data_IF_455765973214
#
_entry.id   IF_455765973214
#
_cell.length_a   1.000
_cell.length_b   1.000
_cell.length_c   1.000
_cell.angle_alpha   90.00
_cell.angle_beta   90.00
_cell.angle_gamma   90.00
#
_symmetry.space_group_name_H-M   'P 1'
#
loop_
_entity.id
_entity.type
_entity.pdbx_description
1 polymer ?
#
# COMPACT_ATOMS: atom_id res chain seq x y z
N UNK A 1 69.11 -26.55 -0.82
CA UNK A 1 70.02 -26.23 0.14
C UNK A 1 68.83 -25.17 0.92
N UNK A 2 69.19 -25.01 1.96
CA UNK A 2 69.80 -25.69 2.89
C UNK A 2 68.59 -25.43 4.52
N UNK A 3 67.93 -26.22 5.01
CA UNK A 3 68.64 -26.93 6.36
C UNK A 3 68.48 -25.70 7.54
N UNK A 4 67.49 -25.91 8.42
CA UNK A 4 67.54 -25.69 10.03
C UNK A 4 68.32 -24.69 10.67
N UNK A 5 67.02 -24.60 11.34
CA UNK A 5 67.75 -24.39 12.96
C UNK A 5 65.95 -24.08 13.90
N UNK A 6 66.96 -24.64 14.77
CA UNK A 6 65.80 -25.13 16.26
C UNK A 6 66.81 -24.13 17.33
N UNK A 7 65.80 -23.41 18.07
CA UNK A 7 66.11 -23.10 19.83
C UNK A 7 64.71 -22.58 20.33
N UNK A 8 64.21 -22.51 20.98
CA UNK A 8 63.96 -23.50 22.09
C UNK A 8 63.76 -22.18 23.21
N UNK A 9 62.74 -22.46 24.65
CA UNK A 9 62.80 -21.74 25.44
C UNK A 9 61.92 -20.50 25.36
N UNK A 10 60.82 -20.48 26.18
CA UNK A 10 60.66 -20.17 27.58
C UNK A 10 59.12 -20.77 27.76
N UNK A 11 59.04 -21.10 28.94
CA UNK A 11 57.64 -21.71 29.87
C UNK A 11 57.14 -20.49 30.56
N UNK A 12 55.80 -20.62 30.45
CA UNK A 12 55.05 -19.65 31.34
C UNK A 12 53.30 -20.67 31.64
N UNK A 13 53.28 -21.26 32.62
CA UNK A 13 52.18 -21.63 32.95
C UNK A 13 51.50 -20.44 33.44
N UNK A 14 50.50 -20.40 32.76
CA UNK A 14 49.52 -19.85 33.61
C UNK A 14 48.11 -20.53 33.83
N UNK A 15 48.06 -21.11 35.22
CA UNK A 15 46.79 -21.65 35.43
C UNK A 15 45.95 -20.96 35.39
N UNK A 16 44.68 -20.41 34.63
CA UNK A 16 43.91 -19.74 34.77
C UNK A 16 42.65 -20.32 34.74
N UNK A 17 41.35 -20.43 35.56
CA UNK A 17 40.24 -20.83 35.93
C UNK A 17 39.64 -21.10 34.61
N UNK A 18 39.18 -22.10 34.15
CA UNK A 18 37.93 -22.00 33.10
C UNK A 18 36.98 -21.27 34.17
N UNK A 19 36.39 -20.12 33.54
CA UNK A 19 35.46 -19.56 33.29
C UNK A 19 34.00 -20.36 32.30
N UNK A 20 33.51 -21.11 32.30
CA UNK A 20 32.31 -21.89 31.53
C UNK A 20 31.27 -20.58 31.61
N UNK A 21 31.83 -19.86 30.77
CA UNK A 21 30.63 -19.11 30.45
C UNK A 21 29.74 -19.47 29.66
N UNK A 22 28.85 -19.82 30.33
CA UNK A 22 26.99 -20.20 29.39
C UNK A 22 27.16 -19.14 28.57
N UNK A 23 27.28 -18.97 27.34
CA UNK A 23 26.68 -18.39 26.47
C UNK A 23 25.30 -18.94 25.93
N UNK A 24 24.78 -18.01 26.90
CA UNK A 24 23.45 -18.19 26.42
C UNK A 24 22.98 -17.41 25.35
N UNK A 25 22.94 -18.41 24.12
CA UNK A 25 22.61 -18.28 23.02
C UNK A 25 20.86 -17.63 23.24
N UNK A 26 20.93 -16.45 23.44
CA UNK A 26 19.45 -15.57 23.47
C UNK A 26 19.53 -15.89 21.93
N UNK A 27 18.36 -16.54 21.24
CA UNK A 27 17.85 -16.67 20.16
C UNK A 27 17.14 -15.39 20.09
N UNK A 28 17.65 -14.07 19.73
CA UNK A 28 17.06 -13.43 19.61
C UNK A 28 16.50 -13.49 18.19
N UNK A 29 14.92 -14.40 18.41
CA UNK A 29 14.34 -14.17 16.82
C UNK A 29 13.88 -12.80 16.54
N UNK A 30 14.76 -12.09 15.83
CA UNK A 30 14.55 -11.12 14.88
C UNK A 30 13.29 -11.55 14.25
N UNK A 31 12.34 -11.80 14.46
CA UNK A 31 11.39 -11.44 13.57
C UNK A 31 11.34 -9.93 12.49
N UNK A 32 12.10 -10.05 11.85
CA UNK A 32 12.33 -9.44 10.53
C UNK A 32 10.92 -9.64 9.81
N UNK A 33 10.16 -9.22 10.09
CA UNK A 33 8.76 -9.04 9.46
C UNK A 33 9.00 -7.94 8.45
N UNK A 34 9.64 -8.39 6.96
CA UNK A 34 9.35 -7.67 6.11
C UNK A 34 8.57 -6.15 6.47
N UNK A 35 8.74 -4.64 6.14
CA UNK A 35 8.34 -3.80 6.52
C UNK A 35 7.24 -4.14 5.09
N UNK A 36 6.07 -3.88 4.67
CA UNK A 36 4.66 -4.64 4.50
C UNK A 36 4.84 -5.69 4.25
N UNK A 37 4.45 -6.63 5.43
CA UNK A 37 4.51 -7.95 5.28
C UNK A 37 3.51 -8.42 5.24
N UNK A 38 2.99 -9.62 5.10
CA UNK A 38 1.67 -9.97 5.46
C UNK A 38 1.79 -10.88 6.43
N UNK A 39 1.23 -11.10 7.40
CA UNK A 39 1.34 -11.98 8.38
C UNK A 39 0.65 -13.19 8.43
N UNK A 40 1.37 -14.71 8.49
CA UNK A 40 1.11 -15.81 7.88
C UNK A 40 -0.09 -16.20 9.25
N UNK A 41 0.29 -15.34 10.77
CA UNK A 41 -0.76 -15.40 11.63
C UNK A 41 -2.14 -14.53 11.64
N UNK A 42 -2.41 -13.84 10.79
CA UNK A 42 -3.13 -12.52 11.03
C UNK A 42 -3.29 -11.73 9.88
N UNK A 43 -2.87 -12.26 8.79
CA UNK A 43 -3.17 -11.84 7.29
C UNK A 43 -2.41 -10.26 6.82
N UNK A 44 -3.52 -9.52 5.55
CA UNK A 44 -2.50 -8.36 5.78
C UNK A 44 -2.97 -7.28 6.58
N UNK A 45 -1.61 -6.91 7.57
CA UNK A 45 -2.10 -5.58 8.90
C UNK A 45 -1.39 -4.32 7.74
N UNK A 46 -2.07 -3.08 8.63
CA UNK A 46 -1.55 -1.77 7.81
C UNK A 46 0.17 -1.84 8.88
N UNK A 47 0.86 -1.40 8.20
CA UNK A 47 2.20 -0.67 9.18
C UNK A 47 2.28 0.07 10.30
N UNK A 48 1.84 -1.15 11.21
CA UNK A 48 1.79 -0.78 12.93
C UNK A 48 3.08 -0.13 13.43
N UNK A 49 4.68 -0.17 12.33
CA UNK A 49 5.36 0.38 13.00
C UNK A 49 5.71 2.09 13.32
N UNK A 50 4.94 2.89 12.27
CA UNK A 50 4.76 4.41 13.07
C UNK A 50 3.17 4.95 13.82
N UNK A 51 2.61 3.84 14.44
CA UNK A 51 1.54 4.00 15.11
C UNK A 51 1.93 3.17 16.91
N UNK A 52 0.95 4.10 17.30
CA UNK A 52 1.80 3.90 19.30
C UNK A 52 1.23 2.36 19.54
N UNK A 53 2.15 2.22 20.26
CA UNK A 53 1.88 0.76 20.80
C UNK A 53 0.60 0.41 21.48
N UNK A 54 -0.03 1.15 21.90
CA UNK A 54 -1.91 1.26 22.92
C UNK A 54 -2.11 0.45 21.57
N UNK A 55 -2.63 -0.99 21.24
CA UNK A 55 -3.32 -1.56 20.42
C UNK A 55 -4.96 -0.95 20.98
N UNK A 56 -5.39 -0.46 22.16
CA UNK A 56 -7.07 -0.15 22.22
C UNK A 56 -6.73 1.45 21.94
N UNK A 57 -6.18 1.98 21.58
CA UNK A 57 -6.19 3.13 20.91
C UNK A 57 -7.43 3.11 19.26
N UNK A 58 -6.95 1.62 18.52
CA UNK A 58 -7.73 1.70 17.16
C UNK A 58 -8.74 0.23 17.54
N UNK A 59 -8.35 -1.11 18.33
CA UNK A 59 -9.09 -1.93 17.82
C UNK A 59 -9.75 -2.07 19.38
N UNK A 60 -11.11 -3.29 19.31
CA UNK A 60 -12.55 -3.43 20.58
C UNK A 60 -11.21 -4.79 20.88
N UNK A 61 -11.28 -5.31 22.34
CA UNK A 61 -10.63 -6.52 22.74
C UNK A 61 -11.76 -7.50 22.00
N UNK A 62 -13.18 -7.15 22.11
CA UNK A 62 -14.34 -8.43 21.11
C UNK A 62 -13.42 -9.31 19.62
N UNK A 63 -12.93 -8.04 19.01
CA UNK A 63 -12.63 -8.36 17.38
C UNK A 63 -11.21 -7.67 16.93
N UNK A 64 -10.59 -7.93 16.69
CA UNK A 64 -9.35 -7.07 15.38
C UNK A 64 -9.54 -6.97 14.21
N UNK A 65 -10.88 -6.97 14.08
CA UNK A 65 -10.82 -6.62 12.57
C UNK A 65 -11.82 -5.26 12.75
N UNK A 66 -12.43 -4.86 13.49
CA UNK A 66 -12.92 -3.63 13.85
C UNK A 66 -12.27 -2.37 14.29
N UNK A 67 -11.94 -1.51 13.74
CA UNK A 67 -11.45 -0.15 14.33
C UNK A 67 -12.62 0.49 15.26
N UNK A 68 -12.13 1.31 16.48
CA UNK A 68 -13.26 1.81 17.14
C UNK A 68 -13.95 3.19 16.61
N UNK A 69 -15.20 3.28 16.36
CA UNK A 69 -15.29 4.57 16.20
C UNK A 69 -15.25 5.63 16.83
N UNK A 70 -14.57 6.03 17.44
CA UNK A 70 -14.01 7.01 17.93
C UNK A 70 -12.72 7.26 17.34
N UNK A 71 -11.79 6.38 16.86
CA UNK A 71 -10.81 6.48 15.80
C UNK A 71 -10.42 7.50 15.02
N UNK A 72 -10.06 8.98 15.21
CA UNK A 72 -9.80 9.99 13.94
C UNK A 72 -8.45 9.62 13.88
N UNK A 73 -8.53 9.77 12.35
CA UNK A 73 -6.97 10.15 11.54
C UNK A 73 -7.12 11.31 10.16
N UNK A 74 -6.19 12.19 10.57
CA UNK A 74 -6.21 12.93 9.85
C UNK A 74 -4.79 12.40 8.68
N UNK A 75 -5.58 12.45 7.62
CA UNK A 75 -4.62 11.44 6.48
C UNK A 75 -3.75 12.66 5.64
N UNK A 76 -4.45 13.84 5.47
CA UNK A 76 -3.99 15.11 4.78
C UNK A 76 -2.50 15.67 5.70
N UNK A 77 -2.88 15.68 6.93
CA UNK A 77 -1.95 16.08 8.24
C UNK A 77 -0.91 15.19 8.38
N UNK A 78 -1.04 14.04 8.59
CA UNK A 78 0.08 12.92 9.15
C UNK A 78 0.60 12.43 7.42
N UNK A 79 0.35 12.73 6.30
CA UNK A 79 0.93 12.19 5.40
C UNK A 79 0.83 13.24 4.08
N UNK A 80 0.25 14.10 4.03
CA UNK A 80 0.27 14.94 2.75
C UNK A 80 -0.94 14.60 2.32
N UNK A 81 -1.46 13.26 1.92
CA UNK A 81 -2.28 12.93 1.41
C UNK A 81 -3.66 13.02 1.63
N UNK A 82 -4.76 13.54 1.06
CA UNK A 82 -6.17 14.05 1.13
C UNK A 82 -6.62 12.91 0.27
N UNK A 83 -7.74 12.38 1.20
CA UNK A 83 -8.84 11.21 1.07
C UNK A 83 -10.47 11.89 0.26
N UNK A 84 -10.48 12.11 -0.99
CA UNK A 84 -11.47 12.80 -0.93
C UNK A 84 -12.86 11.83 -1.82
N UNK A 85 -13.77 12.37 -1.51
CA UNK A 85 -15.34 11.70 -2.43
C UNK A 85 -15.26 10.53 -1.95
N UNK A 86 -15.32 9.64 -2.76
CA UNK A 86 -15.48 8.45 -2.12
C UNK A 86 -14.66 7.72 -1.45
N UNK A 87 -13.68 7.53 -1.75
CA UNK A 87 -11.94 7.63 -0.56
C UNK A 87 -12.33 7.79 0.99
N UNK A 88 -13.31 8.79 0.95
CA UNK A 88 -12.72 8.88 2.82
C UNK A 88 -13.57 7.85 3.29
N UNK A 89 -14.53 7.04 2.93
CA UNK A 89 -14.27 5.83 3.39
C UNK A 89 -14.24 4.83 2.95
N UNK A 90 -12.72 4.99 2.61
CA UNK A 90 -11.67 3.61 2.27
C UNK A 90 -11.43 2.84 4.04
N UNK A 91 -11.68 1.64 3.69
CA UNK A 91 -11.05 1.15 4.55
C UNK A 91 -9.06 1.41 4.80
N UNK A 92 -8.23 1.34 5.60
CA UNK A 92 -7.05 1.63 5.67
C UNK A 92 -6.56 0.49 4.83
N UNK A 93 -7.13 -0.74 4.93
CA UNK A 93 -6.22 -1.99 3.96
C UNK A 93 -6.51 -1.85 2.20
N UNK A 94 -7.48 -1.26 1.88
CA UNK A 94 -7.57 -1.28 0.43
C UNK A 94 -6.64 -0.50 -0.50
N UNK A 95 -5.88 0.12 0.12
CA UNK A 95 -5.13 1.30 0.05
C UNK A 95 -3.66 0.41 0.58
N UNK A 96 -3.50 0.33 2.19
CA UNK A 96 -1.95 -0.24 2.51
C UNK A 96 -2.15 -1.72 2.86
N UNK A 97 -1.67 -2.04 1.71
CA UNK A 97 -1.95 -3.80 1.77
C UNK A 97 -0.49 -4.49 1.13
N UNK A 98 -0.89 -5.60 0.86
CA UNK A 98 0.20 -6.40 -0.11
C UNK A 98 1.05 -6.26 -1.09
N UNK A 99 0.21 -5.48 -1.98
CA UNK A 99 0.15 -4.73 -3.08
C UNK A 99 1.98 -3.80 -3.40
N UNK A 100 2.01 -3.60 -2.25
CA UNK A 100 3.40 -2.48 -2.40
C UNK A 100 3.15 -1.15 -1.66
N UNK A 101 4.33 -0.26 -2.14
CA UNK A 101 4.23 0.48 -1.60
C UNK A 101 3.20 1.69 -2.19
N UNK A 102 2.28 2.63 -1.28
CA UNK A 102 1.01 3.51 -1.38
C UNK A 102 1.33 4.48 -2.91
N UNK A 103 2.74 5.59 -2.65
CA UNK A 103 3.09 5.97 -3.33
C UNK A 103 3.68 5.25 -5.41
N UNK A 104 3.66 4.02 -4.92
CA UNK A 104 4.12 3.23 -6.61
C UNK A 104 2.69 3.36 -7.32
N UNK A 105 1.43 3.20 -6.61
CA UNK A 105 0.78 2.84 -6.89
C UNK A 105 -0.14 4.39 -7.24
N UNK A 106 -0.21 4.76 -6.15
CA UNK A 106 -0.65 6.58 -6.60
C UNK A 106 0.28 7.14 -7.81
N UNK A 107 1.58 6.86 -8.13
CA UNK A 107 2.03 7.69 -9.20
C UNK A 107 1.47 7.11 -10.72
N UNK A 108 0.40 6.27 -10.52
CA UNK A 108 -0.15 5.59 -11.81
C UNK A 108 -1.50 5.98 -12.14
N UNK A 109 -1.79 7.07 -10.94
CA UNK A 109 -3.20 8.02 -10.95
C UNK A 109 -4.52 6.86 -10.61
N UNK A 110 -5.68 7.14 -11.46
CA UNK A 110 -6.62 6.01 -11.03
C UNK A 110 -6.30 4.87 -11.69
N UNK A 111 -5.72 4.39 -12.34
CA UNK A 111 -5.22 3.39 -12.80
C UNK A 111 -4.60 2.44 -12.47
N UNK A 112 -3.81 3.03 -11.02
CA UNK A 112 -3.08 2.07 -10.11
C UNK A 112 -3.64 1.41 -9.18
N UNK A 113 -5.08 1.26 -9.02
CA UNK A 113 -6.08 0.57 -8.69
C UNK A 113 -7.30 0.42 -9.26
N UNK A 114 -7.76 0.79 -10.03
CA UNK A 114 -8.94 1.01 -10.85
C UNK A 114 -8.54 0.29 -12.09
N UNK A 115 -9.41 -0.74 -12.57
CA UNK A 115 -8.97 -1.51 -13.52
C UNK A 115 -9.76 -0.21 -14.18
N UNK A 116 -9.04 0.01 -15.89
CA UNK A 116 -9.61 1.21 -16.47
C UNK A 116 -10.68 -0.44 -17.96
N UNK A 117 -11.49 0.06 -18.15
CA UNK A 117 -12.86 -0.74 -18.97
C UNK A 117 -12.65 -0.33 -20.22
N UNK A 118 -11.96 0.70 -20.28
CA UNK A 118 -11.71 1.23 -21.66
C UNK A 118 -10.33 0.70 -22.47
N UNK A 119 -9.80 0.47 -22.15
CA UNK A 119 -8.52 -0.42 -22.27
C UNK A 119 -7.85 0.63 -22.92
N UNK A 120 -6.76 1.94 -22.34
CA UNK A 120 -6.93 2.66 -22.55
C UNK A 120 -6.65 3.48 -23.69
N UNK A 121 -8.07 3.47 -24.87
CA UNK A 121 -8.51 3.74 -25.77
C UNK A 121 -8.76 5.35 -25.65
N UNK A 122 -9.07 5.62 -24.50
CA UNK A 122 -9.46 7.04 -24.06
C UNK A 122 -8.83 7.75 -23.11
N UNK A 123 -7.16 7.33 -23.08
CA UNK A 123 -6.23 8.02 -22.36
C UNK A 123 -6.37 7.09 -20.80
N UNK A 124 -5.26 8.04 -20.01
CA UNK A 124 -5.55 7.40 -18.69
C UNK A 124 -5.84 8.52 -17.50
N UNK A 125 -6.78 9.80 -18.53
CA UNK A 125 -6.93 10.67 -17.43
C UNK A 125 -8.31 10.69 -16.95
N UNK A 126 -8.60 10.13 -16.33
CA UNK A 126 -9.82 9.15 -15.56
C UNK A 126 -10.72 10.28 -15.37
N UNK A 127 -10.06 11.43 -14.75
CA UNK A 127 -10.65 12.90 -14.42
C UNK A 127 -11.37 13.79 -15.32
N UNK A 128 -11.20 13.61 -16.46
CA UNK A 128 -11.31 14.45 -17.68
C UNK A 128 -13.38 13.75 -17.93
N UNK A 129 -13.14 12.38 -17.51
CA UNK A 129 -14.57 12.10 -17.98
C UNK A 129 -15.02 11.52 -16.51
N UNK A 130 -14.79 10.82 -15.38
CA UNK A 130 -15.22 10.28 -14.00
C UNK A 130 -14.49 11.40 -12.82
N UNK A 131 -15.91 11.58 -11.99
CA UNK A 131 -15.56 12.48 -10.45
C UNK A 131 -15.15 11.25 -9.74
N UNK A 132 -14.17 11.52 -8.63
CA UNK A 132 -13.96 10.40 -7.46
C UNK A 132 -14.99 10.66 -6.93
N UNK A 133 -15.92 11.32 -6.40
CA UNK A 133 -16.95 11.55 -5.36
C UNK A 133 -17.96 10.20 -6.01
N UNK A 134 -18.02 10.14 -7.20
CA UNK A 134 -19.58 9.00 -7.77
C UNK A 134 -18.96 8.24 -8.62
N UNK A 135 -18.01 8.48 -9.51
CA UNK A 135 -17.43 7.90 -10.96
C UNK A 135 -18.62 8.14 -11.61
N UNK A 136 -19.37 9.02 -11.51
CA UNK A 136 -20.21 9.42 -12.81
C UNK A 136 -19.57 10.38 -13.61
N UNK A 137 -19.92 9.65 -15.07
CA UNK A 137 -19.40 10.59 -16.29
C UNK A 137 -19.87 11.89 -16.40
N UNK A 138 -18.82 12.53 -16.49
CA UNK A 138 -18.73 13.86 -16.95
C UNK A 138 -18.75 14.83 -18.05
N UNK A 139 -18.68 15.77 -18.68
CA UNK A 139 -18.54 16.14 -19.49
C UNK A 139 -19.01 16.15 -21.07
N UNK A 140 -19.77 14.70 -21.39
CA UNK A 140 -19.88 14.03 -22.33
C UNK A 140 -21.06 14.87 -23.10
N UNK A 141 -21.69 15.54 -22.52
CA UNK A 141 -22.87 16.34 -23.19
C UNK A 141 -22.27 17.40 -24.15
N UNK A 142 -21.13 18.13 -23.35
CA UNK A 142 -20.20 19.48 -23.85
C UNK A 142 -19.29 18.61 -24.76
N UNK A 143 -18.55 17.46 -24.48
CA UNK A 143 -17.62 16.97 -25.58
C UNK A 143 -18.19 16.65 -27.24
N UNK A 144 -19.33 15.92 -26.86
CA UNK A 144 -20.30 15.88 -27.95
C UNK A 144 -20.74 17.09 -28.87
N UNK A 145 -21.21 18.08 -28.14
CA UNK A 145 -21.81 19.08 -28.85
C UNK A 145 -20.38 19.96 -29.41
N UNK A 146 -19.15 19.60 -29.37
CA UNK A 146 -18.34 19.73 -30.77
C UNK A 146 -18.09 18.96 -31.67
N UNK A 147 -19.23 18.32 -31.81
CA UNK A 147 -18.93 17.16 -33.08
C UNK A 147 -20.41 17.08 -33.42
N UNK A 148 -20.63 15.73 -35.08
CA UNK A 148 -21.87 16.03 -35.76
C UNK A 148 -23.12 15.57 -34.50
N UNK A 149 -22.56 15.03 -33.74
CA UNK A 149 -23.41 14.28 -32.59
C UNK A 149 -23.79 14.78 -31.24
N UNK A 150 -24.55 15.89 -31.39
CA UNK A 150 -25.06 16.63 -30.20
C UNK A 150 -25.96 15.55 -29.13
N UNK A 151 -25.86 15.33 -28.16
CA UNK A 151 -26.27 14.80 -27.25
C UNK A 151 -27.51 15.53 -26.50
N UNK A 152 -28.60 15.16 -26.85
CA UNK A 152 -30.01 16.38 -26.42
C UNK A 152 -30.94 15.40 -26.18
N UNK A 153 -31.99 15.79 -25.20
CA UNK A 153 -33.23 15.60 -24.50
C UNK A 153 -32.88 13.97 -24.62
N UNK A 154 -33.53 13.53 -24.44
CA UNK A 154 -32.82 12.01 -24.00
C UNK A 154 -31.48 10.62 -24.38
N UNK A 155 -30.90 11.42 -25.37
CA UNK A 155 -29.63 10.96 -25.50
C UNK A 155 -28.59 11.70 -24.44
N UNK A 156 -28.84 12.97 -23.74
CA UNK A 156 -28.40 13.52 -23.06
C UNK A 156 -27.76 12.63 -21.79
N UNK A 157 -28.82 11.70 -21.51
CA UNK A 157 -28.97 10.52 -20.57
C UNK A 157 -28.39 8.97 -21.12
N UNK A 158 -28.51 8.62 -22.19
CA UNK A 158 -28.13 7.26 -23.07
C UNK A 158 -26.75 6.94 -22.27
N UNK A 159 -26.54 5.49 -22.07
CA UNK A 159 -25.42 5.08 -21.64
C UNK A 159 -24.11 4.98 -22.44
N UNK A 160 -23.05 5.36 -22.64
CA UNK A 160 -22.19 5.47 -23.53
C UNK A 160 -22.14 4.00 -24.54
N UNK A 161 -22.21 3.25 -24.24
CA UNK A 161 -22.24 1.82 -24.85
C UNK A 161 -23.40 1.55 -25.66
N UNK A 162 -24.55 2.21 -25.52
CA UNK A 162 -25.78 2.11 -26.58
C UNK A 162 -25.58 2.28 -28.02
N UNK A 163 -24.43 3.50 -28.40
CA UNK A 163 -24.26 3.81 -29.40
C UNK A 163 -22.20 3.57 -29.75
N UNK A 164 -21.28 3.27 -28.26
CA UNK A 164 -20.13 3.07 -28.69
C UNK A 164 -19.89 1.45 -28.25
N UNK A 165 -20.12 0.20 -29.00
CA UNK A 165 -20.70 -0.87 -28.99
C UNK A 165 -19.55 -1.64 -28.52
N UNK A 166 -17.96 -1.49 -28.69
CA UNK A 166 -16.57 -1.57 -28.44
C UNK A 166 -15.74 -1.41 -27.35
N UNK A 167 -16.35 0.10 -26.84
CA UNK A 167 -15.36 1.15 -25.73
C UNK A 167 -14.39 1.98 -27.10
N UNK A 168 -14.72 1.81 -28.73
CA UNK A 168 -14.22 2.54 -29.55
C UNK A 168 -14.88 4.67 -28.61
N UNK A 169 -14.14 4.79 -28.15
CA UNK A 169 -14.42 6.20 -27.64
C UNK A 169 -12.82 6.56 -28.04
N UNK A 170 -12.83 7.31 -28.86
CA UNK A 170 -11.92 8.12 -29.40
C UNK A 170 -11.72 9.75 -29.06
#
# INVERSE_FOLDING_TARGET
>A
MRSTRRADTLSWCVAGLAFVGVAALGVACSHIVPRQGWSQKWGPMVPHTDFPGDCGLCHVPENWKTIRDSFEFDHLAVTGYALNGAHTGAQCLRCHNDRGPVDVYLARGCGGCHPDPHQSELGLDCERCHVESTWAAIGAVVDHARTRFPLVAAHAIAPCESCHIRARVG
#
